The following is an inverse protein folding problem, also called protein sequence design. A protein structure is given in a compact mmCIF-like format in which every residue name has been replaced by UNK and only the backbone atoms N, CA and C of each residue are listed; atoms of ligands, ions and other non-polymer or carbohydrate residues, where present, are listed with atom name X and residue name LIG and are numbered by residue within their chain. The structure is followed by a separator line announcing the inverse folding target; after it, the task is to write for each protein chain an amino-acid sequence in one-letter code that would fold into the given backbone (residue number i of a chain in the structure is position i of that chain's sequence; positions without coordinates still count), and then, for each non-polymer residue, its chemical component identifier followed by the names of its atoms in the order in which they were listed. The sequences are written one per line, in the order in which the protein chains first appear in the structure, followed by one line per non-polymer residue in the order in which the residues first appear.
data_IF_086711724738
#
_entry.id   IF_086711724738
#
_cell.length_a   1.000
_cell.length_b   1.000
_cell.length_c   1.000
_cell.angle_alpha   90.00
_cell.angle_beta   90.00
_cell.angle_gamma   90.00
#
_symmetry.space_group_name_H-M   'P 1'
#
loop_
_entity.id
_entity.type
_entity.pdbx_description
1 polymer ?
#
# COMPACT_ATOMS: atom_id res chain seq x y z
N UNK A 1 9.43 -0.25 -0.97
CA UNK A 1 9.69 0.49 -1.72
C UNK A 1 9.65 1.95 -1.23
N UNK A 2 10.88 2.92 -1.35
CA UNK A 2 11.20 4.65 -1.11
C UNK A 2 11.45 5.41 -1.75
N UNK A 3 10.38 5.37 -2.84
CA UNK A 3 9.95 6.52 -3.79
C UNK A 3 9.48 7.77 -3.19
N UNK A 4 8.67 7.47 -2.11
CA UNK A 4 8.08 8.89 -1.27
C UNK A 4 8.93 9.10 -0.17
N UNK A 5 8.78 10.56 0.09
CA UNK A 5 9.81 11.51 0.98
C UNK A 5 9.38 11.19 2.66
N UNK A 6 8.17 11.14 3.13
CA UNK A 6 8.07 11.18 4.09
C UNK A 6 7.02 9.98 4.69
N UNK A 7 7.60 8.81 3.76
CA UNK A 7 7.00 7.09 4.14
C UNK A 7 7.76 6.04 2.96
N UNK A 8 7.95 5.07 4.05
CA UNK A 8 8.58 3.74 2.93
C UNK A 8 7.52 2.95 2.94
N UNK A 9 7.40 1.87 1.98
CA UNK A 9 6.80 0.43 2.72
C UNK A 9 7.55 -0.49 1.95
N UNK A 10 7.36 -1.46 3.28
CA UNK A 10 8.60 -2.98 2.85
C UNK A 10 7.92 -3.81 2.29
N UNK A 11 7.08 -4.07 1.21
CA UNK A 11 6.99 -5.33 0.69
C UNK A 11 7.30 -6.25 0.80
N UNK A 12 8.88 -6.78 1.26
CA UNK A 12 9.43 -7.74 1.74
C UNK A 12 8.94 -8.37 2.44
N UNK A 13 8.19 -7.42 3.54
CA UNK A 13 7.62 -7.79 5.16
C UNK A 13 6.12 -8.46 4.98
N UNK A 14 5.66 -7.99 3.96
CA UNK A 14 4.07 -8.27 3.23
C UNK A 14 4.00 -9.86 3.83
N UNK A 15 2.49 -9.10 4.70
CA UNK A 15 1.83 -10.83 4.82
C UNK A 15 0.91 -11.07 4.25
N UNK A 16 0.11 -10.33 3.01
CA UNK A 16 -0.88 -10.33 2.36
C UNK A 16 -1.87 -10.21 2.83
N UNK A 17 -2.24 -9.57 4.23
CA UNK A 17 -3.18 -9.36 5.16
C UNK A 17 -4.37 -8.72 4.54
N UNK A 18 -4.28 -7.40 3.49
CA UNK A 18 -5.28 -6.90 3.35
C UNK A 18 -5.69 -5.68 4.17
N UNK A 19 -5.32 -5.47 5.23
CA UNK A 19 -5.27 -4.40 5.96
C UNK A 19 -4.66 -2.63 5.73
N UNK A 20 -3.68 -2.48 4.62
CA UNK A 20 -4.08 -1.45 3.91
C UNK A 20 -4.36 -1.18 2.50
N UNK A 21 -4.94 -1.95 2.00
CA UNK A 21 -5.96 -1.70 0.67
C UNK A 21 -7.63 -1.53 1.77
N UNK A 22 -7.80 -2.00 2.68
CA UNK A 22 -8.87 -1.36 3.16
C UNK A 22 -8.75 -0.21 3.84
N UNK A 23 -7.88 -0.24 4.78
CA UNK A 23 -7.07 1.42 5.77
C UNK A 23 -7.49 2.60 4.38
N UNK A 24 -7.03 2.26 2.88
CA UNK A 24 -7.13 3.30 2.17
C UNK A 24 -8.30 3.47 1.23
N UNK A 25 -9.35 2.23 1.16
CA UNK A 25 -10.51 2.58 0.40
C UNK A 25 -11.75 2.79 1.51
N UNK A 26 -11.68 2.22 3.06
CA UNK A 26 -13.00 2.15 3.57
C UNK A 26 -12.54 3.56 4.75
N UNK A 27 -10.80 3.72 5.05
CA UNK A 27 -11.14 4.91 6.05
C UNK A 27 -11.03 6.49 5.07
N UNK A 28 -9.89 6.51 4.28
CA UNK A 28 -9.52 7.41 3.37
C UNK A 28 -10.44 7.74 2.63
N UNK A 29 -10.86 7.02 1.69
CA UNK A 29 -11.55 7.13 0.68
C UNK A 29 -10.82 7.36 -0.33
N UNK A 30 -9.96 7.29 -0.49
CA UNK A 30 -8.67 7.35 -1.93
C UNK A 30 -8.64 6.05 -2.78
N UNK A 31 -8.80 5.21 -2.45
CA UNK A 31 -8.65 3.17 -3.41
C UNK A 31 -7.21 3.58 -4.09
N UNK A 32 -6.01 3.93 -3.44
CA UNK A 32 -4.96 4.08 -4.04
C UNK A 32 -4.15 2.87 -4.32
N UNK A 33 -4.24 2.05 -3.11
CA UNK A 33 -3.59 0.66 -2.77
C UNK A 33 -4.25 -0.74 -3.35
N UNK A 34 -4.06 -1.31 -4.15
CA UNK A 34 -4.71 -2.69 -4.67
C UNK A 34 -3.76 -3.76 -4.47
N UNK A 35 -4.42 -5.03 -4.60
CA UNK A 35 -3.51 -6.62 -4.28
C UNK A 35 -3.42 -6.49 -6.10
N UNK A 36 -2.17 -6.69 -6.80
CA UNK A 36 -1.96 -7.63 -7.95
C UNK A 36 -1.52 -8.66 -8.13
N UNK A 37 -1.82 -9.75 -9.19
CA UNK A 37 -1.07 -11.17 -8.86
C UNK A 37 -1.87 -11.93 -8.60
N UNK A 38 -1.72 -13.20 -8.40
CA UNK A 38 -2.15 -14.25 -7.39
C UNK A 38 -1.05 -15.45 -7.28
N UNK A 39 -1.85 -16.06 -5.99
CA UNK A 39 -1.08 -16.99 -4.90
C UNK A 39 0.60 -16.76 -4.31
N UNK A 40 1.85 -17.27 -5.34
CA UNK A 40 2.59 -16.73 -4.53
C UNK A 40 3.25 -15.53 -5.21
N UNK A 41 2.98 -14.85 -5.94
CA UNK A 41 2.67 -13.82 -7.00
C UNK A 41 2.18 -12.41 -6.46
N UNK A 42 0.87 -13.18 -5.68
CA UNK A 42 0.26 -12.02 -5.25
C UNK A 42 1.08 -10.35 -4.44
N UNK A 43 0.75 -9.18 -4.80
CA UNK A 43 2.10 -8.17 -4.18
C UNK A 43 0.64 -7.00 -4.01
N UNK A 44 1.43 -6.14 -3.04
CA UNK A 44 0.52 -4.52 -2.83
C UNK A 44 1.22 -4.00 -4.12
N UNK A 45 0.01 -3.17 -4.69
CA UNK A 45 0.17 -2.47 -5.29
C UNK A 45 -0.17 -0.84 -5.49
N UNK A 46 0.59 0.38 -5.63
CA UNK A 46 -0.17 1.62 -5.69
C UNK A 46 -0.57 1.14 -7.55
N UNK A 47 -2.03 2.62 -7.50
CA UNK A 47 -2.76 2.64 -8.50
C UNK A 47 -2.08 1.24 -9.67
N UNK A 48 -1.59 1.95 -10.67
CA UNK A 48 -1.57 0.85 -12.00
C UNK A 48 -0.08 -0.04 -11.90
N UNK A 49 0.35 -0.15 -10.23
CA UNK A 49 2.03 -0.39 -10.25
C UNK A 49 3.12 0.30 -10.12
N UNK A 50 1.97 1.41 -10.37
CA UNK A 50 3.51 2.86 -9.97
C UNK A 50 4.37 2.80 -8.37
N UNK A 51 5.54 3.62 -8.49
CA UNK A 51 6.13 4.25 -7.32
C UNK A 51 4.80 4.64 -6.79
N UNK A 52 5.04 4.76 -5.03
CA UNK A 52 3.68 5.43 -3.92
C UNK A 52 3.98 6.47 -4.33
N UNK A 53 5.79 6.87 -4.65
CA UNK A 53 5.56 8.54 -4.53
C UNK A 53 5.09 9.01 -5.97
N UNK A 54 5.02 8.21 -7.15
CA UNK A 54 4.42 8.83 -8.34
C UNK A 54 2.96 8.26 -8.28
N UNK A 55 2.57 7.62 -7.29
CA UNK A 55 0.86 7.23 -7.59
C UNK A 55 0.25 8.47 -7.23
N UNK A 56 -1.06 8.41 -6.95
CA UNK A 56 -2.38 9.70 -6.53
C UNK A 56 -2.15 9.08 -4.65
N UNK A 57 -1.30 8.88 -4.06
CA UNK A 57 -1.05 8.61 -2.95
C UNK A 57 -0.75 10.26 -2.05
N UNK A 58 -1.98 10.41 -1.12
CA UNK A 58 -1.77 11.76 -0.71
C UNK A 58 -0.51 11.79 0.87
N UNK A 59 -0.41 10.49 0.84
CA UNK A 59 0.59 11.00 2.08
C UNK A 59 -0.58 10.52 3.57
N UNK A 60 -1.23 10.10 3.65
CA UNK A 60 -1.89 10.51 4.79
C UNK A 60 -1.66 9.34 5.69
N UNK A 61 -0.48 8.08 5.63
CA UNK A 61 -0.22 7.47 6.37
C UNK A 61 -1.32 6.40 7.22
N UNK A 62 -2.04 6.69 6.71
CA UNK A 62 -3.27 5.37 7.40
C UNK A 62 -3.10 4.08 7.30
N UNK A 63 -2.18 3.68 6.29
CA UNK A 63 -2.11 2.61 5.54
C UNK A 63 -1.03 2.09 6.29
N UNK A 64 0.01 2.73 6.82
CA UNK A 64 0.92 2.48 8.21
C UNK A 64 0.87 2.02 9.47
N UNK A 65 -0.31 3.19 9.71
CA UNK A 65 -0.75 2.49 10.80
C UNK A 65 -1.53 1.42 10.96
N UNK A 66 -2.21 0.76 10.13
CA UNK A 66 -2.97 -0.69 10.05
C UNK A 66 -2.32 -1.53 9.64
N UNK A 67 -0.77 -1.29 9.21
CA UNK A 67 0.35 -2.37 9.09
C UNK A 67 0.51 -3.15 10.56
N UNK A 68 0.52 -4.47 9.79
CA UNK A 68 0.40 -5.34 11.53
C UNK A 68 2.34 -5.55 11.72
N UNK A 69 2.84 -5.63 10.37
CA UNK A 69 4.63 -5.75 10.10
C UNK A 69 5.09 -4.27 9.92
N UNK A 70 4.69 -3.27 10.22
CA UNK A 70 5.74 -2.18 10.38
C UNK A 70 5.41 -1.54 8.59
#
# INVERSE_FOLDING_TARGET
DQSHPAMSVHLDACIHCNLCVRACREVQVNDVIGMAGRGAAAKIVFDFDDPMGESSCVACGECVQACPTG
#
